data_IF_945566746040
#
_entry.id   IF_945566746040
#
_cell.length_a   1.000
_cell.length_b   1.000
_cell.length_c   1.000
_cell.angle_alpha   90.00
_cell.angle_beta   90.00
_cell.angle_gamma   90.00
#
_symmetry.space_group_name_H-M   'P 1'
#
loop_
_entity.id
_entity.type
_entity.pdbx_description
1 polymer ?
#
# COMPACT_ATOMS: atom_id res chain seq x y z
N UNK A 1 -3.74 13.39 14.22
CA UNK A 1 -4.21 13.25 12.22
C UNK A 1 -2.32 12.82 11.35
N UNK A 2 -1.97 12.01 11.31
CA UNK A 2 -1.10 11.36 10.70
C UNK A 2 -0.58 12.13 9.00
N UNK A 3 -1.54 12.25 8.43
CA UNK A 3 -1.97 13.38 7.53
C UNK A 3 -2.56 15.11 7.20
N UNK A 4 -1.29 15.87 7.09
CA UNK A 4 -1.71 17.43 7.39
C UNK A 4 -2.58 18.22 6.29
N UNK A 5 -2.81 17.47 5.68
CA UNK A 5 -3.27 17.79 4.15
C UNK A 5 -4.58 18.03 4.30
N UNK A 6 -5.43 19.78 4.69
CA UNK A 6 -6.96 19.70 4.92
C UNK A 6 -7.99 19.05 4.12
N UNK A 7 -7.69 19.14 2.76
CA UNK A 7 -8.43 18.61 1.96
C UNK A 7 -8.76 17.04 1.46
N UNK A 8 -8.19 16.19 2.50
CA UNK A 8 -7.73 14.82 2.43
C UNK A 8 -8.94 14.50 3.93
N UNK A 9 -9.35 15.18 4.62
CA UNK A 9 -10.11 14.72 5.95
C UNK A 9 -11.59 14.21 5.48
N UNK A 10 -11.80 13.19 6.09
CA UNK A 10 -13.24 12.48 5.60
C UNK A 10 -14.02 13.42 6.99
N UNK A 11 -13.59 14.02 7.75
CA UNK A 11 -14.39 14.97 8.73
C UNK A 11 -14.71 16.53 8.15
N UNK A 12 -13.96 16.92 6.89
CA UNK A 12 -14.44 18.21 6.38
C UNK A 12 -15.40 17.78 5.21
N UNK A 13 -15.42 15.84 4.41
CA UNK A 13 -16.13 15.88 3.00
C UNK A 13 -16.39 14.18 3.71
N UNK A 14 -17.45 13.94 4.25
CA UNK A 14 -17.70 12.51 4.04
C UNK A 14 -17.48 11.54 2.71
N UNK A 15 -17.46 12.82 1.60
CA UNK A 15 -17.78 12.10 -0.22
C UNK A 15 -16.06 11.06 -0.12
N UNK A 16 -15.37 11.75 0.45
CA UNK A 16 -13.71 10.79 0.81
C UNK A 16 -13.66 9.92 1.20
N UNK A 17 -14.58 9.04 1.80
CA UNK A 17 -14.75 7.78 1.81
C UNK A 17 -15.07 6.85 1.05
N UNK A 18 -16.45 7.53 0.14
CA UNK A 18 -16.61 6.60 -0.58
C UNK A 18 -15.76 6.35 -2.10
N UNK A 19 -14.76 7.81 -2.31
CA UNK A 19 -14.29 7.62 -3.31
C UNK A 19 -12.66 7.21 -2.68
N UNK A 20 -12.11 6.52 -1.59
CA UNK A 20 -10.97 5.75 -1.69
C UNK A 20 -11.51 4.57 -1.67
N UNK A 21 -12.34 3.73 -1.11
CA UNK A 21 -13.07 2.53 -1.49
C UNK A 21 -13.24 2.29 -2.69
N UNK A 22 -13.81 2.98 -3.37
CA UNK A 22 -13.74 3.18 -5.33
C UNK A 22 -12.28 2.70 -5.49
N UNK A 23 -11.16 3.76 -5.18
CA UNK A 23 -9.98 4.05 -5.34
C UNK A 23 -9.22 2.45 -4.94
N UNK A 24 -9.29 1.92 -3.74
CA UNK A 24 -9.44 0.64 -3.45
C UNK A 24 -9.21 -0.53 -4.37
N UNK A 25 -10.56 -0.46 -4.81
CA UNK A 25 -10.99 -1.83 -5.59
C UNK A 25 -10.49 -1.60 -7.02
N UNK A 26 -10.38 -0.35 -7.70
CA UNK A 26 -9.56 -0.70 -9.12
C UNK A 26 -8.04 -0.60 -8.57
N UNK A 27 -7.84 -0.18 -7.55
CA UNK A 27 -5.88 -0.75 -7.57
C UNK A 27 -5.95 -2.48 -7.65
N UNK A 28 -6.84 -2.97 -6.61
CA UNK A 28 -7.07 -4.46 -6.68
C UNK A 28 -7.76 -5.01 -8.04
N UNK A 29 -8.22 -3.98 -8.47
CA UNK A 29 -8.59 -4.75 -10.39
C UNK A 29 -7.11 -4.57 -11.00
N UNK A 30 -6.67 -3.77 -11.05
CA UNK A 30 -5.74 -3.40 -11.42
C UNK A 30 -4.20 -4.37 -11.12
N UNK A 31 -4.11 -4.36 -9.65
CA UNK A 31 -3.40 -5.66 -9.23
C UNK A 31 -3.21 -7.02 -9.89
N UNK A 32 -4.74 -7.46 -9.79
CA UNK A 32 -4.99 -8.93 -10.31
C UNK A 32 -4.61 -8.73 -12.06
N UNK A 33 -4.85 -7.87 -12.71
CA UNK A 33 -4.78 -7.42 -14.32
C UNK A 33 -3.60 -7.83 -14.71
N UNK A 34 -2.70 -6.94 -14.48
CA UNK A 34 -1.11 -6.54 -14.65
C UNK A 34 -0.23 -7.70 -14.55
N UNK A 35 -0.41 -8.38 -16.05
CA UNK A 35 1.56 -9.49 -15.74
C UNK A 35 2.32 -9.35 -16.65
N UNK A 36 2.42 -7.72 -17.06
CA UNK A 36 3.59 -7.61 -17.97
C UNK A 36 5.26 -7.40 -17.02
N UNK A 37 4.80 -7.24 -15.77
CA UNK A 37 6.42 -7.71 -15.11
C UNK A 37 5.53 -8.51 -13.70
N UNK A 38 6.91 -8.48 -13.38
CA UNK A 38 7.04 -9.34 -11.71
C UNK A 38 6.09 -8.19 -10.59
N UNK A 39 5.42 -8.79 -9.93
CA UNK A 39 4.74 -7.80 -8.78
C UNK A 39 4.59 -8.19 -7.36
N UNK A 40 4.72 -7.25 -5.88
CA UNK A 40 4.40 -7.81 -5.11
C UNK A 40 3.52 -6.89 -4.47
N UNK A 41 2.48 -7.42 -3.21
CA UNK A 41 1.69 -6.83 -2.71
C UNK A 41 2.17 -6.91 -0.80
N UNK A 42 1.91 -5.75 -0.62
CA UNK A 42 2.59 -5.71 0.86
C UNK A 42 1.59 -4.76 1.92
N UNK A 43 1.40 -5.79 2.72
CA UNK A 43 0.33 -5.34 3.43
C UNK A 43 0.18 -4.52 4.40
N UNK A 44 0.54 -2.67 4.58
CA UNK A 44 0.47 -1.62 5.11
C UNK A 44 -0.36 -1.15 6.66
N UNK A 45 -1.69 -2.27 6.75
CA UNK A 45 -2.59 -2.35 7.72
C UNK A 45 -2.12 -3.12 8.71
N UNK A 46 -1.46 -4.51 8.28
CA UNK A 46 -0.46 -5.46 9.44
C UNK A 46 0.86 -4.52 9.42
N UNK A 47 1.23 -4.12 8.48
CA UNK A 47 2.94 -3.50 8.94
C UNK A 47 2.51 -2.13 9.07
N UNK A 48 3.04 -1.81 10.00
CA UNK A 48 3.14 -0.13 10.24
C UNK A 48 4.44 0.60 9.79
N UNK A 49 5.41 0.27 8.76
CA UNK A 49 7.21 0.28 8.47
C UNK A 49 7.35 1.82 8.39
N UNK A 50 5.69 3.31 8.96
CA UNK A 50 6.36 4.21 8.87
C UNK A 50 6.93 4.50 10.69
N UNK A 51 5.99 3.85 11.51
CA UNK A 51 6.18 4.28 13.32
C UNK A 51 7.10 2.65 13.90
N UNK A 52 7.25 1.90 13.25
CA UNK A 52 7.74 0.65 13.59
C UNK A 52 9.11 0.03 12.86
N UNK A 53 9.77 0.60 13.31
CA UNK A 53 11.44 0.01 12.66
C UNK A 53 11.34 -1.89 12.61
N UNK A 54 10.77 -2.38 13.51
CA UNK A 54 10.75 -3.77 13.15
C UNK A 54 9.91 -3.93 11.81
N UNK A 55 8.76 -3.57 11.61
CA UNK A 55 7.85 -3.76 10.56
C UNK A 55 8.64 -3.01 9.23
N UNK A 56 9.65 -2.04 9.24
CA UNK A 56 10.13 -1.63 8.03
C UNK A 56 10.88 -2.10 7.74
N UNK A 57 12.18 -3.33 8.87
CA UNK A 57 13.26 -3.81 8.46
C UNK A 57 12.54 -5.01 7.96
N UNK A 58 11.23 -5.31 8.61
CA UNK A 58 10.61 -6.84 8.26
C UNK A 58 10.18 -6.56 6.18
N UNK A 59 9.84 -5.56 6.11
CA UNK A 59 9.29 -5.07 4.69
C UNK A 59 10.34 -4.79 3.90
N UNK A 60 11.87 -4.32 4.25
CA UNK A 60 12.81 -4.47 3.23
C UNK A 60 13.25 -5.97 2.54
N UNK A 61 13.12 -6.96 3.90
CA UNK A 61 13.66 -8.04 3.89
C UNK A 61 12.94 -8.58 2.68
N UNK A 62 11.81 -8.55 2.72
CA UNK A 62 10.23 -9.27 2.03
C UNK A 62 10.89 -8.95 0.28
N UNK A 63 11.37 -7.29 0.39
CA UNK A 63 11.56 -6.82 -0.85
C UNK A 63 12.86 -7.55 -1.68
N UNK A 64 13.47 -7.70 -0.53
CA UNK A 64 15.31 -7.78 -1.27
C UNK A 64 14.95 -9.41 -1.42
N UNK A 65 14.29 -10.26 -0.72
CA UNK A 65 14.09 -11.44 -1.00
C UNK A 65 13.55 -11.97 -2.22
N UNK A 66 12.22 -10.72 -2.98
CA UNK A 66 11.61 -10.94 -4.06
C UNK A 66 12.42 -10.42 -5.50
N UNK A 67 13.24 -9.45 -4.95
CA UNK A 67 14.72 -9.18 -6.19
C UNK A 67 15.00 -10.70 -6.22
N UNK A 68 15.76 -11.04 -5.34
CA UNK A 68 16.17 -12.58 -5.40
C UNK A 68 16.10 -13.56 -5.87
N UNK A 69 14.35 -13.83 -5.50
CA UNK A 69 13.57 -14.46 -6.64
C UNK A 69 13.71 -14.48 -8.34
N UNK A 70 13.50 -12.91 -8.65
CA UNK A 70 13.95 -12.65 -10.07
C UNK A 70 15.59 -13.15 -10.55
N UNK A 71 16.11 -12.67 -10.09
CA UNK A 71 17.95 -12.82 -10.94
C UNK A 71 18.17 -14.40 -10.67
N UNK A 72 17.53 -15.16 -10.26
CA UNK A 72 17.91 -16.73 -10.40
C UNK A 72 17.30 -17.28 -11.35
#
# INVERSE_FOLDING_TARGET
KKRGRPYEQIETDPTLYDYYQMLNERYDQWYEDYDESPKIQIDGDKYDFVEDPEACQYVLALIEKKIEELER
#
